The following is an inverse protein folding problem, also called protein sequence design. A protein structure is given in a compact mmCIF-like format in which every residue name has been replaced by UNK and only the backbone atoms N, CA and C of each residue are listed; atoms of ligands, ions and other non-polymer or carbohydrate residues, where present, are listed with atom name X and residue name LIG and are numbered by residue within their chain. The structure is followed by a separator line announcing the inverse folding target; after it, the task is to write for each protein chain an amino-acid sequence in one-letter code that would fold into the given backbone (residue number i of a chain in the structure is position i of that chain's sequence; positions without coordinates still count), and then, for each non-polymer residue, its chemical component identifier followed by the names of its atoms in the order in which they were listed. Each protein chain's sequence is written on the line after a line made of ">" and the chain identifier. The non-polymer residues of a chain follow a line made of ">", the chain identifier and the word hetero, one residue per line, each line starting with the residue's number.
data_IF_414993181668
#
_entry.id   IF_414993181668
#
_cell.length_a   1.000
_cell.length_b   1.000
_cell.length_c   1.000
_cell.angle_alpha   90.00
_cell.angle_beta   90.00
_cell.angle_gamma   90.00
#
_symmetry.space_group_name_H-M   'P 1'
#
loop_
_entity.id
_entity.type
_entity.pdbx_description
1 polymer ?
#
# COMPACT_ATOMS: atom_id res chain seq x y z
N UNK A 1 3.50 -18.86 -17.80
CA UNK A 1 2.77 -19.10 -18.96
C UNK A 1 3.68 -19.76 -19.89
N UNK A 2 3.39 -21.18 -20.23
CA UNK A 2 4.16 -21.79 -21.50
C UNK A 2 5.68 -21.08 -21.62
N UNK A 3 6.46 -22.13 -20.90
CA UNK A 3 7.99 -21.07 -20.94
C UNK A 3 8.35 -19.60 -20.99
N UNK A 4 7.69 -19.07 -20.84
CA UNK A 4 7.80 -17.53 -20.44
C UNK A 4 8.18 -17.17 -19.09
N UNK A 5 9.29 -16.46 -18.69
CA UNK A 5 9.51 -15.49 -17.84
C UNK A 5 9.65 -14.13 -17.75
N UNK A 6 8.13 -13.62 -16.90
CA UNK A 6 7.51 -12.36 -16.45
C UNK A 6 8.04 -11.38 -15.51
N UNK A 7 8.93 -10.30 -16.02
CA UNK A 7 9.54 -9.47 -15.17
C UNK A 7 9.35 -8.08 -15.46
N UNK A 8 8.88 -7.52 -13.82
CA UNK A 8 8.86 -6.33 -13.82
C UNK A 8 10.07 -5.51 -13.35
N UNK A 9 10.57 -4.36 -14.33
CA UNK A 9 11.85 -3.55 -14.25
C UNK A 9 11.73 -2.57 -13.17
N UNK A 10 12.71 -2.07 -12.65
CA UNK A 10 13.11 -0.83 -12.01
C UNK A 10 13.08 0.25 -13.11
N UNK A 11 13.56 0.10 -14.43
CA UNK A 11 12.87 1.05 -15.22
C UNK A 11 11.67 0.71 -15.57
N UNK A 12 10.29 1.64 -16.04
CA UNK A 12 8.84 0.95 -16.13
C UNK A 12 8.52 0.42 -17.36
N UNK A 13 8.97 -1.04 -17.01
CA UNK A 13 8.59 -1.60 -18.23
C UNK A 13 8.49 -3.36 -17.62
N UNK A 14 7.67 -3.72 -18.47
CA UNK A 14 7.50 -5.28 -18.26
C UNK A 14 8.46 -5.75 -19.58
N UNK A 15 9.38 -6.61 -19.30
CA UNK A 15 9.91 -7.58 -19.83
C UNK A 15 9.85 -9.19 -19.61
N UNK A 16 9.38 -9.80 -20.96
CA UNK A 16 9.11 -10.98 -21.32
C UNK A 16 10.51 -11.94 -21.87
N UNK A 17 10.66 -12.94 -21.02
CA UNK A 17 11.47 -13.68 -21.80
C UNK A 17 11.32 -15.17 -22.03
N UNK A 18 12.08 -15.74 -22.90
CA UNK A 18 11.96 -17.22 -23.15
C UNK A 18 13.28 -17.78 -21.80
N UNK A 19 12.05 -19.06 -21.27
CA UNK A 19 12.74 -19.53 -20.00
C UNK A 19 13.19 -20.07 -20.16
N UNK A 20 13.71 -21.02 -21.34
CA UNK A 20 14.97 -21.91 -21.82
C UNK A 20 16.06 -21.13 -22.17
N UNK A 21 16.19 -20.17 -23.12
CA UNK A 21 17.07 -19.86 -23.62
C UNK A 21 17.54 -18.57 -22.40
N UNK A 22 16.67 -17.60 -22.10
CA UNK A 22 17.30 -16.44 -21.15
C UNK A 22 16.91 -15.56 -22.38
N UNK A 23 16.01 -15.21 -23.75
CA UNK A 23 16.53 -14.64 -24.74
C UNK A 23 15.11 -13.67 -24.13
N UNK A 24 15.25 -11.91 -24.12
CA UNK A 24 14.34 -11.29 -24.30
C UNK A 24 13.38 -11.69 -25.34
N UNK A 25 11.98 -11.73 -25.88
CA UNK A 25 11.13 -12.13 -26.98
C UNK A 25 10.23 -10.47 -27.02
N UNK A 26 9.86 -9.66 -26.19
CA UNK A 26 9.42 -8.65 -25.53
C UNK A 26 9.61 -7.54 -24.84
N UNK A 27 8.92 -6.08 -25.02
CA UNK A 27 9.13 -5.59 -23.65
C UNK A 27 8.03 -4.69 -23.61
N UNK A 28 7.23 -4.16 -22.84
CA UNK A 28 6.24 -3.47 -22.88
C UNK A 28 6.61 -2.23 -21.78
N UNK A 29 6.73 -0.68 -22.59
CA UNK A 29 6.85 0.27 -21.58
C UNK A 29 5.94 0.69 -20.99
N UNK A 30 6.28 0.67 -19.72
CA UNK A 30 5.18 1.79 -18.97
C UNK A 30 5.85 3.61 -18.57
N UNK A 31 6.45 4.08 -19.73
CA UNK A 31 6.92 5.31 -19.57
C UNK A 31 6.10 6.01 -20.26
N UNK A 32 5.70 7.65 -19.53
CA UNK A 32 5.12 8.66 -20.17
C UNK A 32 6.14 9.50 -20.69
N UNK A 33 6.32 9.57 -21.92
CA UNK A 33 7.59 10.11 -22.67
C UNK A 33 6.78 12.42 -22.73
N UNK A 34 5.77 12.09 -22.09
CA UNK A 34 5.70 13.73 -22.24
C UNK A 34 5.75 14.37 -20.93
N UNK A 35 6.41 13.23 -20.05
CA UNK A 35 7.03 13.86 -18.48
C UNK A 35 8.71 14.38 -18.44
N UNK A 36 9.11 15.07 -18.12
CA UNK A 36 10.23 15.48 -18.44
C UNK A 36 10.93 15.07 -17.45
N UNK A 37 12.55 14.42 -17.51
CA UNK A 37 13.56 14.48 -16.74
C UNK A 37 13.27 14.02 -15.11
N UNK A 38 13.64 13.17 -15.36
CA UNK A 38 14.07 12.22 -13.62
C UNK A 38 15.56 11.83 -14.05
N UNK A 39 16.42 11.61 -12.32
CA UNK A 39 17.91 10.89 -12.74
C UNK A 39 17.37 10.31 -11.52
N UNK A 40 17.62 9.06 -11.98
CA UNK A 40 18.37 8.21 -11.17
C UNK A 40 19.81 7.36 -10.95
N UNK A 41 20.20 7.59 -9.30
CA UNK A 41 21.76 6.31 -9.76
C UNK A 41 22.13 7.25 -10.82
N UNK A 42 22.44 8.77 -11.32
CA UNK A 42 23.38 9.55 -11.51
C UNK A 42 23.48 9.73 -13.07
N UNK A 43 22.00 8.96 -13.66
CA UNK A 43 22.05 8.68 -15.33
C UNK A 43 20.74 9.74 -15.65
N UNK A 44 20.23 10.60 -16.34
CA UNK A 44 18.98 11.36 -16.53
C UNK A 44 18.39 10.46 -17.76
N UNK A 45 16.87 10.66 -16.91
CA UNK A 45 16.08 10.07 -17.83
C UNK A 45 14.82 10.54 -18.48
N UNK A 46 14.53 10.77 -19.42
CA UNK A 46 13.69 11.99 -19.81
C UNK A 46 12.55 11.11 -20.43
N UNK A 47 11.84 10.73 -19.05
CA UNK A 47 10.31 9.89 -19.23
C UNK A 47 9.99 10.05 -17.46
N UNK A 48 8.44 9.99 -17.25
CA UNK A 48 8.07 9.93 -16.11
C UNK A 48 6.93 8.54 -16.62
N UNK A 49 6.37 7.82 -15.21
CA UNK A 49 5.95 6.47 -15.51
C UNK A 49 6.07 5.97 -14.31
N UNK A 50 5.01 4.77 -13.81
CA UNK A 50 5.34 3.65 -12.87
C UNK A 50 5.78 2.53 -13.25
N UNK A 51 7.03 2.32 -12.15
CA UNK A 51 7.57 1.29 -12.00
C UNK A 51 6.82 -0.17 -11.56
N UNK A 52 6.42 -1.20 -12.31
CA UNK A 52 6.09 -2.10 -11.85
C UNK A 52 6.33 -3.45 -10.33
N UNK A 53 6.60 -1.92 -9.26
CA UNK A 53 7.06 -3.10 -7.98
C UNK A 53 5.73 -2.93 -7.11
N UNK A 54 4.50 -2.67 -7.59
CA UNK A 54 3.53 -3.46 -6.54
C UNK A 54 3.04 -4.69 -7.11
N UNK A 55 3.79 -5.54 -8.10
CA UNK A 55 3.20 -6.69 -8.23
C UNK A 55 2.50 -7.07 -9.74
N UNK A 56 2.74 -8.26 -9.93
CA UNK A 56 2.28 -9.01 -11.64
C UNK A 56 1.43 -10.15 -10.84
N UNK A 57 -0.10 -9.55 -11.85
CA UNK A 57 -0.81 -11.25 -11.76
C UNK A 57 -1.41 -11.52 -13.11
N UNK A 58 -1.24 -12.31 -12.91
CA UNK A 58 -1.60 -13.67 -14.84
C UNK A 58 -2.73 -14.38 -14.97
N UNK A 59 -3.45 -13.50 -15.78
CA UNK A 59 -4.76 -14.28 -15.82
C UNK A 59 -4.44 -15.23 -17.05
N UNK A 60 -4.62 -16.93 -16.83
CA UNK A 60 -3.45 -17.61 -17.40
C UNK A 60 -4.36 -18.03 -18.66
N UNK A 61 -5.90 -17.80 -18.41
CA UNK A 61 -7.02 -18.58 -19.65
C UNK A 61 -7.39 -17.46 -20.80
N UNK A 62 -7.25 -16.00 -20.57
CA UNK A 62 -7.48 -14.84 -20.75
C UNK A 62 -5.84 -14.46 -21.92
N UNK A 63 -4.98 -15.05 -20.90
CA UNK A 63 -3.74 -14.02 -21.35
C UNK A 63 -3.38 -12.75 -21.16
N UNK A 64 -4.09 -12.39 -19.62
CA UNK A 64 -3.80 -10.97 -19.48
C UNK A 64 -3.10 -10.74 -18.36
N UNK A 65 -1.89 -10.20 -18.54
CA UNK A 65 -1.10 -9.52 -17.10
C UNK A 65 -1.55 -8.06 -16.73
N UNK A 66 -2.03 -8.16 -15.47
CA UNK A 66 -2.34 -7.18 -14.46
C UNK A 66 -1.57 -6.79 -13.76
N UNK A 67 -1.05 -5.34 -13.45
CA UNK A 67 0.31 -4.75 -13.39
C UNK A 67 -0.17 -3.85 -12.48
N UNK A 68 0.44 -3.85 -10.92
CA UNK A 68 0.33 -2.50 -10.21
C UNK A 68 1.51 -1.58 -10.31
N UNK A 69 1.19 -0.30 -10.53
CA UNK A 69 2.27 0.22 -10.62
C UNK A 69 2.48 1.60 -9.80
N UNK A 70 3.73 1.89 -9.60
CA UNK A 70 4.47 2.96 -8.41
C UNK A 70 4.55 4.18 -8.97
N UNK A 71 4.51 5.81 -8.22
CA UNK A 71 4.17 6.78 -8.93
C UNK A 71 5.58 7.06 -9.32
N UNK A 72 4.76 7.90 -10.30
CA UNK A 72 6.48 8.75 -10.85
C UNK A 72 7.24 9.03 -10.09
N UNK A 73 8.55 9.43 -10.46
CA UNK A 73 9.74 9.73 -9.67
C UNK A 73 9.87 11.01 -9.02
N UNK A 74 10.91 11.25 -7.73
CA UNK A 74 10.19 12.47 -6.50
C UNK A 74 8.98 12.38 -6.25
N UNK A 75 9.10 11.64 -5.19
CA UNK A 75 7.86 10.84 -4.26
C UNK A 75 7.25 12.16 -3.93
N UNK A 76 7.66 13.48 -3.49
CA UNK A 76 7.00 14.71 -2.98
C UNK A 76 6.95 15.33 -3.75
N UNK A 77 7.61 15.99 -4.78
CA UNK A 77 7.51 16.50 -5.33
C UNK A 77 7.58 16.31 -7.01
N UNK A 78 6.78 16.83 -8.34
CA UNK A 78 6.19 16.86 -9.48
C UNK A 78 7.02 17.65 -10.37
N UNK A 79 7.72 19.01 -9.57
CA UNK A 79 7.64 20.12 -10.78
C UNK A 79 8.43 19.69 -12.07
N UNK A 80 9.04 19.03 -12.11
CA UNK A 80 10.42 18.26 -13.11
C UNK A 80 9.37 17.78 -14.28
N UNK A 81 8.25 16.86 -14.01
CA UNK A 81 7.27 15.74 -14.95
C UNK A 81 5.48 16.55 -14.71
N UNK A 82 5.59 17.23 -15.48
CA UNK A 82 3.86 18.09 -15.61
C UNK A 82 3.15 17.08 -16.38
N UNK A 83 1.92 17.49 -15.84
CA UNK A 83 0.60 16.45 -16.62
C UNK A 83 0.23 15.02 -15.36
N UNK A 84 -0.58 13.97 -16.14
CA UNK A 84 -1.16 13.11 -15.16
C UNK A 84 0.14 12.06 -14.99
N UNK A 85 1.42 12.20 -15.31
CA UNK A 85 2.46 11.01 -15.66
C UNK A 85 1.31 9.51 -15.78
N UNK A 86 1.15 9.45 -16.60
CA UNK A 86 0.37 8.10 -17.47
C UNK A 86 1.11 7.35 -16.74
N UNK A 87 0.67 5.94 -16.48
CA UNK A 87 0.62 4.41 -15.84
C UNK A 87 1.62 4.86 -14.53
N UNK A 88 1.47 5.74 -13.99
CA UNK A 88 2.05 5.95 -12.35
C UNK A 88 0.49 6.00 -12.01
N UNK A 89 0.60 5.18 -10.58
CA UNK A 89 -0.28 5.17 -9.64
C UNK A 89 -1.56 4.01 -10.24
N UNK A 90 -1.25 3.56 -11.14
CA UNK A 90 -2.13 2.74 -11.95
C UNK A 90 -2.16 1.61 -12.07
N UNK A 91 -3.32 0.25 -12.15
CA UNK A 91 -3.63 -0.93 -12.50
C UNK A 91 -3.73 -1.11 -14.49
N UNK A 92 -2.50 -1.56 -14.52
CA UNK A 92 -2.39 -1.93 -16.36
C UNK A 92 -2.60 -3.18 -16.60
N UNK A 93 -3.49 -3.28 -17.84
CA UNK A 93 -4.10 -4.72 -18.19
C UNK A 93 -3.07 -4.85 -19.80
N UNK A 94 -2.67 -5.66 -19.83
CA UNK A 94 -1.74 -5.92 -21.18
C UNK A 94 -1.75 -7.58 -21.57
N UNK A 95 -2.01 -7.55 -22.70
CA UNK A 95 -2.22 -8.84 -23.73
C UNK A 95 -0.95 -9.52 -23.83
N UNK A 96 -0.60 -10.64 -23.49
CA UNK A 96 0.52 -10.95 -23.88
C UNK A 96 0.37 -11.61 -25.30
N UNK A 97 -0.51 -12.21 -25.44
CA UNK A 97 -0.17 -12.15 -26.72
C UNK A 97 0.16 -11.27 -28.02
N UNK A 98 -0.83 -10.18 -28.09
CA UNK A 98 -0.82 -9.41 -28.91
C UNK A 98 -0.10 -8.26 -28.50
N UNK A 99 0.66 -8.65 -27.31
CA UNK A 99 1.76 -7.56 -27.05
C UNK A 99 1.24 -6.15 -26.94
N UNK A 100 0.08 -5.79 -26.68
CA UNK A 100 -1.08 -4.39 -26.32
C UNK A 100 -1.45 -4.11 -24.69
N UNK A 101 -1.69 -3.01 -24.94
CA UNK A 101 -2.44 -2.17 -24.06
C UNK A 101 -3.35 -2.82 -23.73
N UNK A 102 -4.70 -2.77 -23.12
CA UNK A 102 -5.81 -3.16 -23.18
C UNK A 102 -6.80 -2.38 -22.31
N UNK A 103 -6.23 -1.65 -21.07
CA UNK A 103 -6.68 -0.89 -20.86
C UNK A 103 -5.92 -0.19 -19.53
N UNK A 104 -5.73 0.92 -19.23
CA UNK A 104 -5.20 1.52 -17.47
C UNK A 104 -6.31 1.87 -16.70
N UNK A 105 -6.67 1.99 -15.27
CA UNK A 105 -6.68 2.35 -14.32
C UNK A 105 -6.19 3.26 -13.53
N UNK A 106 -5.89 4.73 -13.67
CA UNK A 106 -5.03 5.56 -12.48
C UNK A 106 -5.76 5.80 -11.60
N UNK A 107 -5.56 5.58 -10.24
CA UNK A 107 -6.09 6.37 -9.25
C UNK A 107 -6.30 7.30 -8.75
N UNK A 108 -4.44 7.96 -8.61
CA UNK A 108 -4.03 8.79 -8.33
C UNK A 108 -3.43 9.42 -8.99
N UNK A 109 -4.02 10.84 -9.95
CA UNK A 109 -2.95 11.37 -10.58
C UNK A 109 -2.20 12.57 -10.30
N UNK A 110 -1.24 12.70 -10.97
CA UNK A 110 0.24 13.89 -10.43
C UNK A 110 0.81 13.32 -8.93
N UNK A 111 0.65 12.34 -8.60
CA UNK A 111 1.44 12.04 -7.48
C UNK A 111 2.18 12.78 -6.53
N UNK A 112 2.05 13.39 -5.50
CA UNK A 112 3.22 14.17 -4.82
C UNK A 112 2.78 13.98 -3.39
N UNK A 113 2.40 12.54 -3.06
CA UNK A 113 1.69 12.08 -1.60
C UNK A 113 2.25 10.89 -1.87
N UNK A 114 3.30 9.76 -2.58
CA UNK A 114 3.77 8.84 -2.14
C UNK A 114 2.41 7.59 -1.79
N UNK A 115 1.48 7.92 -2.89
CA UNK A 115 0.17 7.34 -2.54
C UNK A 115 0.31 6.27 -3.37
N UNK A 116 1.30 5.74 -3.79
CA UNK A 116 1.42 4.69 -5.33
C UNK A 116 0.60 3.28 -5.25
N UNK A 117 0.40 2.36 -5.75
CA UNK A 117 -0.14 1.65 -5.63
C UNK A 117 0.94 0.49 -5.68
N UNK A 118 1.15 -0.25 -3.75
CA UNK A 118 1.88 -0.90 -3.48
C UNK A 118 1.90 -2.61 -3.86
N UNK A 119 0.45 -2.56 -3.22
CA UNK A 119 0.26 -4.26 -3.81
C UNK A 119 -0.26 -4.94 -4.59
N UNK A 120 0.41 -6.18 -4.86
CA UNK A 120 0.30 -6.91 -6.55
C UNK A 120 -1.69 -7.41 -6.36
N UNK A 121 -2.19 -7.03 -7.50
CA UNK A 121 -3.33 -7.40 -7.74
C UNK A 121 -3.80 -8.84 -7.75
N UNK A 122 -5.15 -9.33 -7.50
CA UNK A 122 -6.20 -9.90 -6.92
C UNK A 122 -7.08 -10.14 -7.68
N UNK A 123 -6.49 -12.03 -8.61
CA UNK A 123 -7.64 -12.11 -9.37
C UNK A 123 -8.79 -12.84 -8.61
N UNK A 124 -10.18 -12.31 -8.73
CA UNK A 124 -11.26 -13.11 -7.97
C UNK A 124 -12.93 -12.77 -8.67
N UNK A 125 -13.61 -13.45 -8.56
CA UNK A 125 -14.73 -13.66 -9.07
C UNK A 125 -15.93 -12.74 -7.91
N UNK A 126 -16.73 -11.56 -7.61
CA UNK A 126 -17.95 -10.99 -6.99
C UNK A 126 -19.18 -11.91 -7.92
N UNK A 127 -20.45 -11.82 -6.54
CA UNK A 127 -21.81 -11.79 -7.08
C UNK A 127 -22.18 -10.42 -6.92
N UNK A 128 -22.38 -9.66 -8.17
CA UNK A 128 -23.57 -8.48 -8.07
C UNK A 128 -24.84 -8.68 -9.07
N UNK A 129 -25.98 -8.01 -8.55
CA UNK A 129 -27.41 -8.42 -9.36
C UNK A 129 -27.44 -10.13 -9.52
N UNK A 130 -27.20 -11.10 -9.22
CA UNK A 130 -27.31 -12.41 -9.81
C UNK A 130 -25.85 -12.47 -10.33
N UNK A 131 -25.59 -12.07 -10.69
CA UNK A 131 -24.50 -11.82 -11.79
C UNK A 131 -22.86 -12.52 -11.44
N UNK A 132 -21.92 -13.64 -11.77
CA UNK A 132 -20.84 -13.44 -10.93
C UNK A 132 -19.83 -12.59 -12.49
N UNK A 133 -19.00 -12.27 -11.84
CA UNK A 133 -18.33 -10.79 -12.51
C UNK A 133 -16.67 -11.34 -12.02
N UNK A 134 -15.61 -11.55 -12.95
CA UNK A 134 -14.31 -11.17 -13.01
C UNK A 134 -13.95 -10.54 -12.61
N UNK A 135 -13.11 -9.92 -11.43
CA UNK A 135 -12.38 -8.45 -10.98
C UNK A 135 -11.32 -8.96 -10.77
N UNK A 136 -10.27 -7.64 -11.28
CA UNK A 136 -8.96 -8.07 -10.67
C UNK A 136 -9.36 -6.74 -9.42
N UNK A 137 -8.73 -7.15 -8.08
CA UNK A 137 -8.75 -6.31 -6.94
C UNK A 137 -7.52 -5.34 -6.34
N UNK A 138 -7.59 -4.45 -5.91
CA UNK A 138 -6.05 -4.03 -5.49
C UNK A 138 -6.37 -3.23 -4.25
N UNK A 139 -6.05 -3.42 -3.10
CA UNK A 139 -5.90 -2.53 -1.61
C UNK A 139 -4.60 -1.30 -2.13
N UNK A 140 -5.09 0.16 -1.73
CA UNK A 140 -4.25 0.75 -2.07
C UNK A 140 -3.47 1.65 -0.86
N UNK A 141 -2.41 1.94 -1.16
CA UNK A 141 -1.93 3.39 0.10
C UNK A 141 -2.66 4.13 0.37
N UNK A 142 -3.18 4.71 -0.55
CA UNK A 142 -4.91 5.84 -0.17
C UNK A 142 -5.63 5.15 1.04
N UNK A 143 -5.72 3.85 1.08
CA UNK A 143 -6.75 3.19 2.02
C UNK A 143 -8.08 3.50 0.95
N UNK A 144 -7.66 2.75 -0.06
CA UNK A 144 -9.35 2.24 -1.35
C UNK A 144 -9.15 0.72 -1.61
N UNK A 145 -10.09 0.33 -1.94
CA UNK A 145 -9.84 -1.34 -2.23
C UNK A 145 -10.51 -0.68 -4.07
N UNK A 146 -9.70 -0.88 -4.73
CA UNK A 146 -9.58 -0.87 -6.22
C UNK A 146 -10.32 -2.05 -6.18
N UNK A 147 -11.91 -2.49 -7.40
CA UNK A 147 -12.94 -3.30 -7.96
C UNK A 147 -12.84 -3.21 -9.25
N UNK A 148 -12.03 -4.04 -10.25
CA UNK A 148 -12.05 -3.38 -11.00
C UNK A 148 -12.69 -4.78 -12.57
N UNK A 149 -13.57 -4.14 -13.51
CA UNK A 149 -13.63 -5.27 -13.95
C UNK A 149 -12.53 -5.98 -14.87
N UNK A 150 -12.40 -7.21 -15.16
CA UNK A 150 -11.07 -7.52 -15.65
C UNK A 150 -10.83 -7.23 -16.66
N UNK A 151 -12.36 -7.23 -17.56
CA UNK A 151 -11.84 -7.17 -19.01
C UNK A 151 -11.90 -6.12 -19.03
N UNK A 152 -12.51 -5.03 -18.89
CA UNK A 152 -12.99 -3.59 -19.56
C UNK A 152 -12.09 -2.39 -18.87
N UNK A 153 -11.46 -2.89 -17.58
CA UNK A 153 -10.98 -1.90 -17.01
C UNK A 153 -12.05 -0.87 -15.57
N UNK A 154 -13.28 -0.92 -16.33
CA UNK A 154 -13.99 -0.40 -15.53
C UNK A 154 -14.35 -0.36 -14.05
N UNK A 155 -14.30 0.79 -13.11
CA UNK A 155 -15.04 0.22 -11.41
C UNK A 155 -16.07 0.28 -11.29
N UNK A 156 -16.75 -1.40 -10.94
CA UNK A 156 -17.50 -2.31 -10.08
C UNK A 156 -18.06 -0.91 -9.70
N UNK A 157 -17.80 -0.22 -8.55
CA UNK A 157 -18.98 0.59 -7.39
C UNK A 157 -18.43 1.86 -8.06
N UNK A 158 -17.88 2.68 -8.91
CA UNK A 158 -17.71 3.92 -9.46
C UNK A 158 -17.12 4.09 -8.84
N UNK A 159 -16.86 5.51 -9.15
CA UNK A 159 -16.20 7.05 -8.12
C UNK A 159 -16.70 8.49 -8.64
N UNK A 160 -16.52 9.32 -7.98
CA UNK A 160 -16.66 10.50 -8.16
C UNK A 160 -15.12 11.18 -8.31
N UNK A 161 -15.31 12.40 -9.28
CA UNK A 161 -14.04 13.39 -9.42
C UNK A 161 -14.40 14.40 -8.04
N UNK A 162 -13.41 14.82 -7.52
CA UNK A 162 -13.35 15.77 -6.20
C UNK A 162 -12.01 16.95 -6.52
N UNK A 163 -12.72 18.13 -6.38
CA UNK A 163 -11.40 19.36 -6.53
C UNK A 163 -10.35 19.16 -5.55
N UNK A 164 -9.63 19.13 -6.17
CA UNK A 164 -7.76 19.15 -5.15
C UNK A 164 -7.49 20.58 -5.32
N UNK A 165 -6.56 20.64 -4.54
CA UNK A 165 -6.12 22.37 -4.28
C UNK A 165 -4.77 22.30 -5.00
N UNK A 166 -4.64 23.32 -5.50
CA UNK A 166 -3.29 23.60 -6.17
C UNK A 166 -2.35 23.81 -5.81
N UNK A 167 -1.28 23.39 -5.78
CA UNK A 167 0.26 23.59 -5.24
C UNK A 167 0.95 24.84 -5.74
N UNK A 168 1.39 25.80 -4.35
CA UNK A 168 1.85 26.92 -4.68
C UNK A 168 3.49 26.66 -4.87
N UNK A 169 3.85 25.45 -4.95
CA UNK A 169 5.36 25.72 -5.62
C UNK A 169 5.66 25.81 -6.44
N UNK A 170 6.40 27.12 -7.13
CA UNK A 170 6.98 26.84 -8.42
C UNK A 170 7.40 25.99 -9.35
N UNK A 171 6.34 25.97 -10.56
CA UNK A 171 6.58 24.74 -11.22
C UNK A 171 5.72 23.68 -11.18
N UNK A 172 5.50 23.33 -9.76
CA UNK A 172 4.42 22.57 -9.60
C UNK A 172 3.38 22.39 -10.16
N UNK A 173 3.05 21.70 -10.68
CA UNK A 173 1.44 22.12 -11.53
C UNK A 173 0.70 20.37 -10.82
N UNK A 174 -0.17 20.31 -9.72
CA UNK A 174 -1.23 19.52 -9.14
C UNK A 174 -2.33 19.27 -10.28
N UNK A 175 -2.79 18.16 -10.04
CA UNK A 175 -4.26 17.48 -11.10
C UNK A 175 -5.45 18.26 -10.03
N UNK A 176 -6.45 18.97 -10.88
CA UNK A 176 -7.55 19.66 -10.72
C UNK A 176 -8.46 18.92 -9.82
N UNK A 177 -8.53 17.58 -9.74
CA UNK A 177 -9.48 16.23 -9.72
C UNK A 177 -8.47 15.15 -9.14
N UNK A 178 -9.09 14.91 -8.31
CA UNK A 178 -8.83 13.51 -7.68
C UNK A 178 -9.91 13.00 -7.52
N UNK A 179 -10.10 11.08 -7.78
CA UNK A 179 -10.87 10.44 -7.47
C UNK A 179 -11.63 9.80 -5.98
N UNK A 180 -12.60 9.99 -5.60
CA UNK A 180 -13.10 9.78 -4.90
C UNK A 180 -13.99 8.54 -4.69
N UNK A 181 -13.91 7.26 -4.17
CA UNK A 181 -14.02 5.81 -4.28
C UNK A 181 -15.21 5.99 -2.53
N UNK A 182 -17.00 5.88 -2.57
CA UNK A 182 -17.43 5.50 -1.35
C UNK A 182 -17.72 3.95 -1.15
N UNK A 183 -17.39 3.25 -2.32
CA UNK A 183 -17.38 1.88 -2.15
C UNK A 183 -16.42 1.19 -3.23
N UNK A 184 -15.57 0.16 -2.81
CA UNK A 184 -15.65 -0.77 -1.35
C UNK A 184 -15.27 0.84 -0.61
N UNK A 185 -15.96 0.42 0.76
CA UNK A 185 -15.34 1.63 2.09
C UNK A 185 -14.10 1.78 2.25
N UNK A 186 -13.45 2.75 2.35
CA UNK A 186 -12.51 3.37 2.62
C UNK A 186 -11.54 2.39 4.16
N UNK A 187 -10.58 1.46 3.76
CA UNK A 187 -10.20 1.01 5.05
C UNK A 187 -9.18 1.73 6.00
N UNK A 188 -8.52 2.68 5.37
CA UNK A 188 -7.54 3.30 6.05
C UNK A 188 -7.57 4.89 6.29
N UNK A 189 -7.49 5.42 7.34
CA UNK A 189 -7.76 6.97 6.88
C UNK A 189 -6.97 7.83 5.31
N UNK A 190 -7.57 8.50 5.05
CA UNK A 190 -7.50 9.12 3.23
C UNK A 190 -6.51 10.09 3.83
N UNK A 191 -6.70 10.91 4.97
CA UNK A 191 -5.93 12.28 4.94
C UNK A 191 -6.40 13.03 6.27
N UNK A 192 -5.55 13.85 6.79
CA UNK A 192 -5.18 14.16 8.20
C UNK A 192 -6.30 15.45 8.37
N UNK A 193 -7.44 15.33 9.76
CA UNK A 193 -8.31 16.58 9.49
C UNK A 193 -8.20 16.96 10.68
N UNK A 194 -7.28 17.59 11.09
CA UNK A 194 -6.95 18.12 12.27
C UNK A 194 -7.11 17.43 13.83
N UNK A 195 -7.93 18.27 14.45
CA UNK A 195 -7.80 17.73 15.92
C UNK A 195 -8.37 16.93 16.71
N UNK A 196 -9.38 15.99 15.46
CA UNK A 196 -10.19 14.53 15.53
C UNK A 196 -8.88 13.51 15.35
N UNK A 197 -8.45 14.21 14.62
CA UNK A 197 -7.25 13.04 14.13
C UNK A 197 -5.80 12.93 15.52
N UNK A 198 -5.93 13.59 16.28
CA UNK A 198 -4.44 13.80 17.06
C UNK A 198 -5.01 12.59 18.22
N UNK A 199 -3.83 11.60 18.20
CA UNK A 199 -4.10 10.84 19.48
C UNK A 199 -4.09 10.74 20.41
N UNK A 200 -5.14 10.18 21.16
CA UNK A 200 -5.76 10.20 22.59
C UNK A 200 -5.63 9.24 23.76
N UNK A 201 -4.42 8.85 23.47
CA UNK A 201 -3.44 7.93 24.51
C UNK A 201 -3.38 8.52 26.04
N UNK A 202 -2.92 9.45 25.93
CA UNK A 202 -3.45 10.79 27.22
C UNK A 202 -3.08 12.27 26.77
N UNK A 203 -3.99 13.04 27.70
CA UNK A 203 -3.92 14.27 27.50
C UNK A 203 -2.50 14.74 27.32
N UNK A 204 -1.40 14.36 28.18
CA UNK A 204 -0.29 14.95 27.75
C UNK A 204 0.25 14.55 26.27
N UNK A 205 -0.15 13.61 25.65
CA UNK A 205 0.83 13.07 24.11
C UNK A 205 -0.76 14.08 23.58
N UNK A 206 -1.67 14.52 23.42
CA UNK A 206 -2.44 14.72 22.92
C UNK A 206 -2.20 16.38 22.58
N UNK A 207 -1.79 16.79 23.77
CA UNK A 207 -1.33 18.26 23.57
C UNK A 207 -0.15 18.78 23.19
N UNK A 208 0.86 17.27 23.40
CA UNK A 208 2.20 17.45 22.89
C UNK A 208 2.51 17.59 21.40
N UNK A 209 1.07 16.69 20.63
CA UNK A 209 1.24 16.33 19.20
C UNK A 209 0.55 17.77 18.81
N UNK A 210 -0.24 18.12 19.21
CA UNK A 210 -1.54 19.50 18.76
C UNK A 210 0.08 21.04 18.59
N UNK A 211 0.32 20.96 19.72
CA UNK A 211 1.29 22.28 19.62
C UNK A 211 2.64 21.68 18.68
N UNK A 212 3.04 20.74 18.58
CA UNK A 212 3.81 19.91 17.30
C UNK A 212 3.21 20.37 15.79
N UNK A 213 1.87 20.22 15.63
CA UNK A 213 1.39 20.28 14.50
C UNK A 213 0.76 21.90 14.03
N UNK A 214 0.73 22.54 15.36
CA UNK A 214 0.06 23.99 15.11
C UNK A 214 0.26 24.66 13.68
N UNK A 215 1.17 24.83 13.23
CA UNK A 215 1.86 25.34 11.92
C UNK A 215 1.85 24.77 10.82
N UNK A 216 1.37 23.74 11.04
CA UNK A 216 1.40 22.57 9.61
C UNK A 216 0.20 22.39 8.38
N UNK A 217 0.18 22.38 7.29
CA UNK A 217 -1.06 21.89 6.54
C UNK A 217 -1.64 20.26 6.66
N UNK A 218 -2.30 20.16 6.60
CA UNK A 218 -3.27 19.10 6.12
C UNK A 218 -4.32 19.19 5.49
N UNK A 219 -5.29 17.84 4.62
CA UNK A 219 -6.39 17.82 4.51
C UNK A 219 -6.29 16.68 3.27
N UNK A 220 -7.76 17.09 2.05
CA UNK A 220 -7.53 16.04 0.93
C UNK A 220 -6.67 16.78 0.07
N UNK A 221 -5.74 15.73 -0.41
CA UNK A 221 -4.89 16.05 -1.32
C UNK A 221 -4.24 17.69 -1.46
N UNK A 222 -4.49 18.00 -0.11
CA UNK A 222 -3.23 19.30 0.18
C UNK A 222 -1.88 18.98 -0.22
N UNK A 223 -1.37 19.91 -1.54
CA UNK A 223 -0.12 19.69 -1.72
C UNK A 223 1.05 20.27 -0.92
N UNK A 224 2.23 19.59 -0.79
CA UNK A 224 3.10 20.32 -0.28
C UNK A 224 3.47 21.69 -0.31
N UNK A 225 4.59 22.52 0.59
CA UNK A 225 4.76 23.82 0.48
C UNK A 225 6.33 23.68 0.48
N UNK A 226 7.17 24.47 0.47
CA UNK A 226 8.25 25.26 0.78
C UNK A 226 8.44 25.65 1.93
N UNK A 227 9.29 24.94 3.06
CA UNK A 227 9.44 25.34 4.41
C UNK A 227 8.41 25.16 5.58
N UNK A 228 7.54 24.53 4.54
CA UNK A 228 6.22 24.33 5.50
C UNK A 228 5.40 23.02 5.86
N UNK A 229 5.50 22.55 6.84
CA UNK A 229 5.02 20.73 7.17
C UNK A 229 3.63 20.50 6.57
N UNK A 230 3.50 19.66 5.68
CA UNK A 230 2.56 19.09 5.61
C UNK A 230 1.82 18.52 6.34
N UNK A 231 0.66 17.60 6.82
CA UNK A 231 0.69 16.21 7.23
C UNK A 231 -0.16 15.54 6.09
N UNK A 232 0.71 13.93 5.90
CA UNK A 232 -0.15 12.88 5.61
C UNK A 232 -0.20 11.86 6.19
N UNK A 233 -1.24 10.76 5.59
CA UNK A 233 -1.11 9.50 6.19
C UNK A 233 -0.18 9.00 5.53
N UNK A 234 1.02 8.25 6.28
CA UNK A 234 2.01 7.08 5.57
C UNK A 234 1.03 5.91 5.67
N UNK A 235 0.25 4.73 4.90
CA UNK A 235 -0.42 3.98 5.53
C UNK A 235 -0.92 3.44 4.35
N UNK A 236 -2.32 3.21 4.55
CA UNK A 236 -2.80 2.09 3.55
C UNK A 236 -2.34 0.65 3.63
N UNK A 237 -2.80 -0.16 2.64
CA UNK A 237 -2.09 -1.37 1.98
C UNK A 237 -0.78 -1.36 1.48
N UNK A 238 0.02 -1.71 2.02
CA UNK A 238 1.51 -1.98 1.47
C UNK A 238 1.75 -3.45 0.63
N UNK A 239 3.45 -3.61 0.61
CA UNK A 239 3.24 -4.35 -0.66
C UNK A 239 3.50 -5.55 -0.38
N UNK A 240 2.85 -5.86 1.21
CA UNK A 240 2.34 -7.45 0.93
C UNK A 240 0.94 -7.55 0.69
N UNK A 241 0.30 -6.57 0.32
CA UNK A 241 -0.96 -6.94 0.00
C UNK A 241 -2.02 -7.60 0.94
N UNK A 242 -3.09 -8.31 0.17
CA UNK A 242 -3.96 -8.67 1.12
C UNK A 242 -4.65 -9.93 0.76
N UNK A 243 -5.43 -10.58 1.17
CA UNK A 243 -5.71 -12.00 0.98
C UNK A 243 -7.64 -12.10 0.79
N UNK A 244 -7.80 -12.94 -0.43
CA UNK A 244 -9.34 -13.03 -0.27
C UNK A 244 -9.72 -14.32 -0.45
N UNK A 245 -10.60 -15.01 0.58
CA UNK A 245 -11.51 -15.94 0.39
C UNK A 245 -12.35 -16.05 -0.96
N UNK A 246 -11.82 -16.72 -2.17
CA UNK A 246 -12.73 -16.79 -3.17
C UNK A 246 -14.39 -17.39 -3.23
N UNK A 247 -14.58 -17.91 -2.42
CA UNK A 247 -15.78 -18.99 -2.44
C UNK A 247 -16.69 -18.04 -1.68
N UNK A 248 -16.40 -16.81 -0.14
CA UNK A 248 -17.15 -15.79 -0.14
C UNK A 248 -17.49 -14.82 -1.15
N UNK A 249 -15.99 -14.35 -1.32
CA UNK A 249 -15.59 -12.81 -1.91
C UNK A 249 -15.51 -12.12 -0.76
N UNK A 250 -15.02 -12.27 0.46
CA UNK A 250 -14.45 -11.72 1.56
C UNK A 250 -13.07 -11.18 1.06
N UNK A 251 -12.50 -9.91 1.40
CA UNK A 251 -10.87 -9.86 1.42
C UNK A 251 -10.68 -9.35 2.72
N UNK A 252 -9.51 -9.36 2.93
CA UNK A 252 -8.57 -9.30 4.41
C UNK A 252 -7.54 -8.84 3.83
N UNK A 253 -7.12 -7.16 4.50
CA UNK A 253 -5.80 -5.96 4.44
C UNK A 253 -5.93 -5.77 5.62
N UNK A 254 -4.80 -5.98 5.91
CA UNK A 254 -3.86 -5.17 6.43
C UNK A 254 -3.40 -3.80 6.28
N UNK A 255 -3.31 -2.69 7.06
CA UNK A 255 -3.43 -1.60 6.82
C UNK A 255 -2.45 -0.54 8.19
N UNK A 256 -2.14 0.52 7.77
CA UNK A 256 -1.55 1.21 8.61
C UNK A 256 -2.29 2.46 8.44
N UNK A 257 -2.24 3.59 9.80
CA UNK A 257 -2.46 5.19 9.86
C UNK A 257 -1.74 5.99 10.59
N UNK A 258 -0.72 5.86 9.73
CA UNK A 258 0.60 6.64 10.36
C UNK A 258 0.74 7.97 10.06
N UNK A 259 1.05 8.87 10.96
CA UNK A 259 0.74 10.90 10.12
C UNK A 259 2.22 10.94 10.65
N UNK A 260 2.68 11.44 9.26
CA UNK A 260 3.93 12.01 8.67
C UNK A 260 3.83 13.06 8.26
N UNK A 261 5.06 14.40 8.66
CA UNK A 261 5.44 15.85 8.05
C UNK A 261 6.02 15.12 6.88
N UNK A 262 5.36 15.91 5.84
CA UNK A 262 6.40 16.17 4.21
C UNK A 262 6.73 17.95 4.09
N UNK A 263 7.78 18.15 3.54
CA UNK A 263 7.84 19.57 3.51
C UNK A 263 9.24 19.36 2.06
N UNK A 264 9.38 20.29 1.53
CA UNK A 264 10.06 21.12 0.76
C UNK A 264 11.02 21.94 1.42
N UNK A 265 12.80 21.92 0.61
CA UNK A 265 13.39 22.64 1.09
C UNK A 265 14.25 23.44 -0.54
N UNK A 266 14.54 24.56 -0.78
CA UNK A 266 14.82 24.95 -2.00
C UNK A 266 16.30 24.94 -1.94
N UNK A 267 17.10 23.75 -3.48
CA UNK A 267 17.94 23.48 -3.14
C UNK A 267 19.24 24.41 -3.74
N UNK A 268 20.27 25.03 -3.52
CA UNK A 268 21.09 25.75 -4.50
C UNK A 268 21.37 25.10 -5.58
N UNK A 269 21.15 26.04 -6.50
CA UNK A 269 21.31 25.09 -7.91
C UNK A 269 22.56 24.53 -8.76
N UNK A 270 23.92 24.88 -7.98
CA UNK A 270 25.14 25.04 -8.29
C UNK A 270 25.77 23.37 -8.56
N UNK A 271 25.18 22.60 -8.45
CA UNK A 271 25.81 20.89 -8.38
C UNK A 271 24.30 19.86 -8.23
N UNK A 272 22.87 20.53 -8.61
CA UNK A 272 21.48 19.48 -8.65
C UNK A 272 20.76 20.08 -9.21
N UNK A 273 20.03 18.46 -9.94
CA UNK A 273 19.08 18.29 -10.57
C UNK A 273 18.17 18.76 -10.82
N UNK A 274 17.55 19.37 -9.33
CA UNK A 274 16.47 19.20 -8.45
C UNK A 274 16.40 20.97 -8.41
N UNK A 275 15.07 21.26 -8.36
CA UNK A 275 14.99 22.50 -7.76
C UNK A 275 14.68 22.31 -5.92
N UNK A 276 14.30 21.07 -5.57
CA UNK A 276 13.71 21.04 -4.34
C UNK A 276 14.48 19.57 -3.35
N UNK A 277 14.83 19.58 -2.45
CA UNK A 277 15.02 18.63 -1.26
C UNK A 277 13.67 18.19 -1.14
N UNK A 278 13.29 16.75 -0.49
CA UNK A 278 12.08 16.73 -0.24
C UNK A 278 12.45 16.25 1.18
N UNK A 279 11.62 16.22 2.32
CA UNK A 279 11.39 15.69 3.48
C UNK A 279 10.37 15.15 4.35
N UNK A 280 10.85 14.15 5.10
CA UNK A 280 9.57 12.73 5.61
C UNK A 280 10.05 12.69 7.53
N UNK A 281 8.93 12.66 7.76
CA UNK A 281 9.09 12.77 9.57
C UNK A 281 7.90 12.30 10.01
N UNK A 282 8.06 11.05 10.61
CA UNK A 282 6.17 10.28 11.36
C UNK A 282 6.46 11.62 12.55
N UNK A 283 5.41 11.65 12.66
CA UNK A 283 4.61 12.38 13.65
C UNK A 283 4.53 11.48 14.46
N UNK A 284 5.46 11.62 15.85
CA UNK A 284 4.98 10.95 17.24
C UNK A 284 5.14 11.98 18.12
N UNK A 285 4.56 11.13 19.36
CA UNK A 285 4.55 12.13 20.87
C UNK A 285 5.77 12.12 21.41
N UNK A 286 5.62 12.20 22.69
CA UNK A 286 6.95 12.76 23.41
C UNK A 286 7.23 11.00 23.79
N UNK A 287 6.87 10.19 24.16
CA UNK A 287 7.55 8.66 23.73
C UNK A 287 7.64 7.75 22.85
N UNK A 288 7.18 8.43 22.04
CA UNK A 288 7.78 8.29 20.65
C UNK A 288 6.35 7.44 19.72
N UNK A 289 5.17 7.17 20.03
CA UNK A 289 4.00 6.79 19.59
C UNK A 289 3.88 7.73 18.63
N UNK A 290 2.74 6.48 17.73
CA UNK A 290 2.03 7.53 16.57
C UNK A 290 1.33 8.55 17.16
N UNK A 291 1.43 9.68 16.65
CA UNK A 291 0.82 11.48 16.89
C UNK A 291 -0.45 11.16 16.40
N UNK A 292 -1.28 9.97 15.71
CA UNK A 292 -2.57 10.19 15.17
C UNK A 292 -3.19 9.31 16.04
N UNK A 293 -4.60 9.14 16.25
CA UNK A 293 -5.51 8.22 17.09
C UNK A 293 -5.24 7.38 16.59
N UNK A 294 -5.32 6.41 17.78
CA UNK A 294 -5.65 5.00 17.49
C UNK A 294 -6.67 4.23 16.65
N UNK A 295 -7.05 3.25 15.59
CA UNK A 295 -5.72 2.23 15.61
C UNK A 295 -4.42 2.78 14.77
N UNK A 296 -3.31 2.28 15.08
CA UNK A 296 -2.41 2.60 13.86
C UNK A 296 -2.07 1.79 12.88
N UNK A 297 -2.21 0.38 13.63
CA UNK A 297 -2.36 -0.32 12.47
C UNK A 297 -3.71 -1.82 12.41
N UNK A 298 -4.56 -2.00 11.60
CA UNK A 298 -5.51 -2.81 11.42
C UNK A 298 -5.59 -3.84 10.53
N UNK A 299 -5.93 -4.71 10.75
CA UNK A 299 -7.10 -5.71 10.16
C UNK A 299 -8.44 -5.77 9.56
N UNK A 300 -8.36 -5.54 8.34
CA UNK A 300 -10.14 -5.31 7.92
C UNK A 300 -10.48 -6.69 6.82
N UNK A 301 -11.71 -6.54 7.75
CA UNK A 301 -12.42 -7.50 6.56
C UNK A 301 -13.35 -6.52 5.71
N UNK A 302 -13.20 -6.95 4.01
CA UNK A 302 -14.31 -6.44 3.47
C UNK A 302 -14.94 -7.12 2.38
N UNK A 303 -16.31 -6.65 2.10
CA UNK A 303 -17.18 -7.65 1.07
C UNK A 303 -16.93 -7.60 -0.32
N UNK A 304 -16.40 -7.74 -1.08
CA UNK A 304 -15.99 -7.13 -2.40
C UNK A 304 -17.73 -7.38 -2.97
N UNK A 305 -18.30 -7.97 -2.42
CA UNK A 305 -19.91 -8.12 -3.12
C UNK A 305 -20.63 -6.86 -3.12
N UNK A 306 -20.70 -6.47 -2.01
CA UNK A 306 -21.39 -4.83 -1.81
C UNK A 306 -20.60 -3.89 -1.31
N UNK A 307 -19.58 -4.10 -1.04
CA UNK A 307 -18.34 -3.11 -0.60
C UNK A 307 -18.28 -2.70 0.51
N UNK A 308 -18.52 -3.25 1.18
CA UNK A 308 -18.94 -2.37 2.96
C UNK A 308 -17.83 -3.64 3.57
N UNK A 309 -17.11 -2.76 4.77
CA UNK A 309 -16.46 -3.17 5.71
C UNK A 309 -17.34 -4.06 6.89
N UNK A 310 -17.05 -5.39 7.30
CA UNK A 310 -17.53 -6.32 7.91
C UNK A 310 -17.22 -6.07 9.31
N UNK A 311 -16.06 -6.17 9.36
CA UNK A 311 -15.68 -5.54 10.91
C UNK A 311 -14.24 -5.10 10.32
N UNK A 312 -13.12 -4.44 11.40
CA UNK A 312 -11.87 -3.99 11.40
C UNK A 312 -11.15 -4.14 12.53
N UNK A 313 -10.57 -4.66 12.79
CA UNK A 313 -9.59 -4.75 14.68
C UNK A 313 -8.24 -3.88 14.67
N UNK A 314 -8.10 -3.70 15.59
CA UNK A 314 -6.80 -3.40 15.82
C UNK A 314 -5.63 -4.46 15.36
N UNK A 315 -4.54 -4.21 14.75
CA UNK A 315 -3.52 -5.09 14.57
C UNK A 315 -1.99 -4.92 15.10
N UNK A 316 -1.59 -5.38 15.81
CA UNK A 316 -0.12 -5.34 16.73
C UNK A 316 -1.01 -4.34 17.68
N UNK A 317 -0.38 -4.65 18.86
CA UNK A 317 -0.29 -3.81 20.32
C UNK A 317 1.13 -3.56 21.03
N UNK A 318 1.08 -2.54 21.80
CA UNK A 318 2.14 -1.93 22.89
C UNK A 318 1.97 -2.71 23.91
N UNK A 319 2.25 -3.64 24.54
CA UNK A 319 2.44 -4.58 25.58
C UNK A 319 2.23 -3.62 26.87
N UNK A 320 2.82 -2.37 26.67
CA UNK A 320 3.46 -1.26 27.83
C UNK A 320 2.19 -0.08 27.89
N UNK A 321 1.30 -0.12 26.80
CA UNK A 321 -0.09 1.03 26.71
C UNK A 321 -1.16 0.16 26.94
N UNK A 322 -1.19 -1.16 26.77
CA UNK A 322 -2.21 -2.23 27.28
C UNK A 322 -1.99 -2.35 29.13
N UNK A 323 -0.78 -2.79 29.63
CA UNK A 323 -0.67 -2.90 31.04
C UNK A 323 -0.83 -1.65 31.69
N UNK A 324 -1.10 -0.71 31.12
CA UNK A 324 -1.69 1.00 31.55
C UNK A 324 -3.54 0.80 31.39
N UNK A 325 -3.86 0.06 30.95
CA UNK A 325 -5.22 -0.04 30.78
C UNK A 325 -5.69 1.28 29.06
N UNK A 326 -5.02 1.40 28.23
CA UNK A 326 -4.81 1.62 26.87
C UNK A 326 -5.21 0.78 26.28
N UNK A 327 -6.63 0.81 25.61
CA UNK A 327 -7.16 -0.57 24.50
C UNK A 327 -6.29 -0.57 23.69
N UNK A 328 -6.31 -2.40 23.22
CA UNK A 328 -4.81 -2.01 21.93
C UNK A 328 -5.35 -0.99 20.84
N UNK A 329 -3.86 -0.56 20.48
CA UNK A 329 -3.45 0.61 19.58
C UNK A 329 -3.57 0.15 18.07
N UNK A 330 -2.73 -1.48 17.87
CA UNK A 330 -2.46 -1.63 16.66
C UNK A 330 -1.00 -0.93 16.50
N UNK A 331 -0.14 -1.66 15.56
CA UNK A 331 0.60 -0.99 15.61
C UNK A 331 1.45 -0.93 14.07
N UNK A 332 2.64 -0.34 13.44
CA UNK A 332 2.76 -0.55 12.31
C UNK A 332 3.04 -1.32 11.83
N UNK A 333 2.53 -1.87 10.65
CA UNK A 333 2.92 -3.29 10.31
C UNK A 333 3.53 -3.39 8.94
N UNK A 334 4.54 -4.41 8.54
CA UNK A 334 4.46 -5.09 6.91
C UNK A 334 4.76 -6.04 6.91
N UNK A 335 3.57 -7.15 7.22
CA UNK A 335 3.81 -8.88 7.00
C UNK A 335 3.26 -9.52 6.27
N UNK A 336 2.11 -9.16 6.47
CA UNK A 336 0.81 -9.21 5.50
C UNK A 336 0.07 -10.61 5.97
N UNK A 337 -1.07 -11.07 5.13
CA UNK A 337 -1.99 -11.87 5.61
C UNK A 337 -2.25 -12.94 4.32
N UNK A 338 -2.85 -14.15 5.00
CA UNK A 338 -3.41 -15.41 4.59
C UNK A 338 -4.78 -15.69 5.18
N UNK A 339 -5.92 -15.70 4.17
CA UNK A 339 -6.99 -16.28 4.44
C UNK A 339 -7.18 -18.35 4.34
N UNK A 340 -7.21 -18.71 5.22
CA UNK A 340 -7.62 -20.39 4.57
C UNK A 340 -9.08 -20.83 4.92
N UNK A 341 -9.56 -21.74 3.52
CA UNK A 341 -11.11 -22.14 3.73
C UNK A 341 -11.61 -22.52 5.52
N UNK A 342 -10.60 -23.05 6.12
CA UNK A 342 -11.31 -23.49 7.43
C UNK A 342 -11.62 -21.83 7.86
N UNK A 343 -11.70 -20.90 7.65
CA UNK A 343 -12.06 -19.88 8.29
C UNK A 343 -11.16 -19.03 9.46
N UNK A 344 -10.21 -19.17 9.26
CA UNK A 344 -9.08 -18.82 10.01
C UNK A 344 -8.03 -17.67 8.78
N UNK A 345 -7.59 -16.58 9.45
CA UNK A 345 -6.75 -15.27 8.65
C UNK A 345 -5.45 -15.22 9.37
N UNK A 346 -4.70 -16.44 9.20
CA UNK A 346 -3.43 -15.58 9.54
C UNK A 346 -2.30 -14.14 8.91
N UNK A 347 -1.88 -13.60 10.16
CA UNK A 347 -1.55 -12.37 10.14
C UNK A 347 -0.13 -11.82 10.68
N UNK A 348 0.97 -11.56 10.12
CA UNK A 348 2.34 -11.25 11.18
C UNK A 348 2.77 -10.03 10.58
N UNK A 349 3.77 -9.51 11.01
CA UNK A 349 4.96 -8.18 10.70
C UNK A 349 4.45 -6.70 11.38
N UNK A 350 3.51 -7.25 12.81
CA UNK A 350 3.70 -6.39 13.83
C UNK A 350 4.82 -6.31 14.32
N UNK A 351 4.93 -4.76 15.05
CA UNK A 351 6.09 -4.28 16.02
C UNK A 351 6.38 -4.99 17.12
N UNK A 352 5.17 -5.77 17.62
CA UNK A 352 5.12 -6.54 19.12
C UNK A 352 5.85 -8.21 18.50
N UNK A 353 6.54 -8.16 17.23
CA UNK A 353 6.85 -9.56 17.07
C UNK A 353 5.96 -11.03 16.97
N UNK A 354 4.71 -10.91 16.61
CA UNK A 354 3.62 -11.98 16.98
C UNK A 354 3.10 -12.12 15.52
N UNK A 355 2.79 -13.73 15.13
CA UNK A 355 2.15 -14.06 14.59
C UNK A 355 0.50 -14.41 14.93
N UNK A 356 -0.53 -14.08 14.46
CA UNK A 356 -1.59 -14.21 14.54
C UNK A 356 -3.01 -15.23 14.16
N UNK A 357 -3.57 -15.48 14.50
CA UNK A 357 -4.44 -16.06 13.80
C UNK A 357 -6.19 -15.49 14.50
N UNK A 358 -6.85 -15.06 13.72
CA UNK A 358 -8.15 -14.42 13.32
C UNK A 358 -9.65 -15.23 12.92
N UNK A 359 -10.43 -15.43 13.70
CA UNK A 359 -11.84 -15.64 12.88
C UNK A 359 -11.84 -14.81 11.81
N UNK A 360 -12.44 -15.57 10.52
CA UNK A 360 -12.65 -14.64 9.41
C UNK A 360 -13.86 -13.88 9.57
N UNK A 361 -15.10 -14.56 10.11
CA UNK A 361 -15.84 -13.93 10.17
C UNK A 361 -16.04 -12.66 11.20
N UNK A 362 -15.50 -12.65 12.03
CA UNK A 362 -15.79 -11.43 13.58
C UNK A 362 -14.73 -10.76 14.14
N UNK A 363 -13.12 -11.58 12.93
CA UNK A 363 -12.18 -10.44 13.48
C UNK A 363 -11.25 -10.74 14.68
N UNK A 364 -11.80 -11.42 15.48
CA UNK A 364 -11.57 -12.05 16.61
C UNK A 364 -10.23 -12.97 16.77
N UNK A 365 -8.98 -12.42 17.65
CA UNK A 365 -7.76 -12.86 17.53
C UNK A 365 -8.23 -14.45 18.52
N UNK A 366 -7.67 -15.61 18.06
CA UNK A 366 -8.06 -17.14 18.48
C UNK A 366 -6.89 -17.62 19.24
N UNK A 367 -5.76 -17.14 18.53
CA UNK A 367 -4.59 -17.77 18.92
C UNK A 367 -3.25 -16.54 18.52
N UNK A 368 -2.20 -16.59 19.14
CA UNK A 368 -0.77 -16.19 19.04
C UNK A 368 0.13 -16.13 19.20
N UNK A 369 1.18 -15.94 18.37
CA UNK A 369 2.76 -16.64 19.42
C UNK A 369 3.53 -15.89 18.73
N UNK A 370 4.51 -15.66 20.13
CA UNK A 370 5.80 -14.68 19.73
C UNK A 370 6.90 -15.02 19.03
N UNK A 371 7.25 -14.16 17.83
CA UNK A 371 8.75 -14.69 17.80
C UNK A 371 9.71 -13.71 17.84
N UNK A 372 10.72 -14.19 17.69
CA UNK A 372 11.85 -13.35 18.03
C UNK A 372 12.36 -12.18 16.96
N UNK A 373 11.65 -11.88 16.05
CA UNK A 373 11.50 -10.98 15.04
C UNK A 373 10.28 -10.82 14.24
N UNK A 374 9.55 -9.69 13.60
CA UNK A 374 9.02 -8.97 12.98
C UNK A 374 8.84 -10.41 11.85
N UNK A 375 7.27 -10.92 11.51
CA UNK A 375 7.42 -11.49 10.18
C UNK A 375 7.34 -10.52 9.23
N UNK A 376 8.23 -10.97 7.75
CA UNK A 376 8.44 -10.16 6.57
C UNK A 376 7.77 -10.06 5.50
N UNK A 377 6.92 -11.54 5.05
CA UNK A 377 5.86 -11.46 4.12
C UNK A 377 4.60 -12.37 5.18
N UNK A 378 3.43 -12.45 3.85
CA UNK A 378 2.83 -12.97 4.03
C UNK A 378 2.96 -14.53 4.68
N UNK A 379 2.26 -15.09 5.43
CA UNK A 379 2.48 -16.82 5.63
C UNK A 379 2.22 -17.66 5.06
N UNK A 380 2.64 -18.66 4.17
CA UNK A 380 2.78 -19.50 3.77
C UNK A 380 1.92 -20.47 4.03
N UNK A 381 0.87 -21.43 3.48
CA UNK A 381 0.12 -22.08 4.18
C UNK A 381 -0.14 -23.46 3.27
N UNK A 382 0.83 -24.70 3.44
CA UNK A 382 0.83 -25.72 2.75
C UNK A 382 0.35 -26.73 3.29
N UNK A 383 -0.31 -27.86 2.54
CA UNK A 383 -0.72 -29.33 3.09
C UNK A 383 1.02 -30.87 3.07
N UNK A 384 0.95 -31.30 3.69
CA UNK A 384 2.09 -32.22 3.45
C UNK A 384 2.00 -33.13 4.45
N UNK A 385 1.71 -34.89 4.11
CA UNK A 385 1.30 -35.61 4.47
C UNK A 385 -0.13 -35.73 5.21
N UNK A 386 -0.65 -34.99 5.03
CA UNK A 386 -2.29 -34.78 5.28
C UNK A 386 -1.88 -33.86 6.56
N UNK A 387 -1.36 -33.27 6.68
CA UNK A 387 -1.18 -31.93 7.64
C UNK A 387 -1.01 -30.86 6.98
N UNK A 388 -1.38 -29.88 7.85
CA UNK A 388 -1.23 -28.46 7.42
C UNK A 388 -0.41 -27.86 8.24
N UNK A 389 0.63 -26.99 7.40
CA UNK A 389 1.76 -26.15 7.63
C UNK A 389 1.08 -24.81 7.64
N UNK A 390 2.02 -23.51 8.41
CA UNK A 390 2.43 -22.42 8.16
C UNK A 390 3.29 -22.27 8.44
N UNK A 391 4.10 -22.32 7.12
CA UNK A 391 5.30 -21.19 7.01
C UNK A 391 5.71 -19.45 7.48
N UNK A 392 6.48 -19.01 8.08
CA UNK A 392 6.56 -17.82 8.43
C UNK A 392 8.05 -17.64 8.04
N UNK A 393 8.52 -16.22 6.99
CA UNK A 393 10.01 -15.68 7.50
C UNK A 393 9.90 -14.65 8.28
N UNK A 394 11.15 -14.83 9.25
CA UNK A 394 11.09 -13.98 10.62
C UNK A 394 12.07 -13.47 10.23
N UNK A 395 12.55 -11.90 9.36
CA UNK A 395 13.56 -11.83 9.31
C UNK A 395 13.42 -10.11 9.81
N UNK A 396 12.27 -9.90 10.12
CA UNK A 396 11.63 -8.58 10.31
C UNK A 396 11.78 -7.64 9.19
N UNK A 397 11.82 -6.35 9.62
CA UNK A 397 11.29 -5.56 8.02
C UNK A 397 12.11 -4.36 8.12
N UNK A 398 12.83 -4.03 7.16
CA UNK A 398 13.60 -2.55 6.90
C UNK A 398 12.90 -1.46 7.23
N UNK A 399 11.42 -1.59 7.06
CA UNK A 399 10.38 -0.54 7.00
C UNK A 399 10.23 0.03 8.72
N UNK A 400 10.28 -1.61 8.92
CA UNK A 400 9.86 -0.84 10.63
C UNK A 400 11.14 -0.42 11.39
N UNK A 401 11.98 -1.10 10.64
CA UNK A 401 13.64 -0.31 11.31
C UNK A 401 13.69 0.89 11.17
N UNK A 402 13.50 1.38 10.01
CA UNK A 402 13.28 3.02 10.02
C UNK A 402 12.90 3.52 10.36
N UNK A 403 11.44 3.22 10.95
CA UNK A 403 10.33 4.17 11.38
C UNK A 403 10.48 3.88 12.80
N UNK A 404 10.89 2.63 13.50
CA UNK A 404 10.58 2.42 14.75
C UNK A 404 12.02 1.41 15.53
N UNK A 405 13.37 2.08 14.63
CA UNK A 405 14.99 1.53 15.45
C UNK A 405 15.05 0.97 16.76
N UNK A 406 13.96 1.33 17.37
CA UNK A 406 14.90 1.40 19.01
C UNK A 406 14.19 -0.19 19.43
N UNK A 407 12.80 -0.58 18.57
CA UNK A 407 12.33 -1.66 18.80
C UNK A 407 12.19 -2.73 17.89
N UNK A 408 12.25 -2.59 16.34
CA UNK A 408 12.56 -3.14 15.42
C UNK A 408 13.63 -3.52 15.04
N UNK A 409 14.00 -4.87 15.20
CA UNK A 409 15.28 -5.94 14.56
C UNK A 409 14.97 -6.77 13.53
N UNK A 410 16.36 -7.11 13.09
CA UNK A 410 16.44 -8.10 12.05
C UNK A 410 16.90 -9.49 12.34
N UNK A 411 16.44 -10.77 11.56
CA UNK A 411 17.27 -11.62 12.06
C UNK A 411 16.86 -12.40 10.50
N UNK A 412 17.72 -14.00 10.59
CA UNK A 412 17.15 -14.71 9.53
C UNK A 412 16.80 -16.14 9.55
N UNK A 413 15.74 -16.15 10.45
CA UNK A 413 14.55 -17.53 10.69
C UNK A 413 13.47 -17.74 10.16
N UNK A 414 13.24 -18.66 9.84
CA UNK A 414 11.76 -19.16 9.43
C UNK A 414 10.83 -20.54 10.34
N UNK A 415 10.36 -19.84 10.57
CA UNK A 415 8.82 -20.86 11.45
C UNK A 415 8.06 -21.51 10.58
N UNK A 416 7.85 -22.86 11.15
CA UNK A 416 7.02 -23.72 11.01
C UNK A 416 6.17 -24.47 11.93
N UNK A 417 4.84 -24.03 11.57
CA UNK A 417 3.86 -24.55 12.78
C UNK A 417 2.97 -25.24 12.26
N UNK A 418 2.51 -26.29 12.92
CA UNK A 418 1.26 -27.31 12.71
C UNK A 418 0.40 -27.39 13.69
N UNK A 419 -0.71 -27.85 13.66
CA UNK A 419 -1.12 -28.45 14.72
C UNK A 419 -0.78 -29.76 15.17
N UNK A 420 -1.00 -29.64 16.90
CA UNK A 420 0.04 -30.51 17.41
C UNK A 420 -1.72 -31.41 17.85
N UNK A 421 -1.20 -32.80 17.84
CA UNK A 421 -2.30 -34.01 17.65
C UNK A 421 -2.63 -34.72 19.25
#
# INVERSE_FOLDING_TARGET
>A
MDDKIIIGTFEPSIEVYDLKKGKLLWKFDLKDKKGNLFRYGGKRHDYSGGNPWGGISADLERKILYVSTGNAGRFYEGSSRPGNNKYSNSIVAIDIKNQKLLWEFQEIEHDIWNLDIASPPILTSIKKNNKQIDVVVVPTKFGNTLVLDRVSGKSIFGYTNKKAPLSDVPGEKTSYYQKVFDLPEPFSNQYFKGDMDITNISEESYQYVKDKIKDATYGFFKPHSINKKNIVYKGGAQWMGASVDNNSGIMYVPSNDIPSFIWLEEVNKKNTYYNYSMHAEIIKDQEGYPGSKPPWGSLTAIDLNNGRIIWKTPFGEYDELTEKDIPITGTYNYGGVTATAGGLVFATGTLDNKIRAFNSANGKELWSYKLPFSGSSPPTIYEYNNEQYILVPVTGSISLRRAFPEISKSGNKVYAFRLKK
#
